data_IF_386205480402
#
_entry.id   IF_386205480402
#
_cell.length_a   1.000
_cell.length_b   1.000
_cell.length_c   1.000
_cell.angle_alpha   90.00
_cell.angle_beta   90.00
_cell.angle_gamma   90.00
#
_symmetry.space_group_name_H-M   'P 1'
#
loop_
_entity.id
_entity.type
_entity.pdbx_description
1 polymer ?
#
# COMPACT_ATOMS: atom_id res chain seq x y z
N UNK A 1 -12.93 -8.07 30.15
CA UNK A 1 -12.92 -8.71 29.25
C UNK A 1 -12.16 -7.89 28.22
N UNK A 2 -10.79 -9.22 27.75
CA UNK A 2 -9.96 -8.36 26.47
C UNK A 2 -10.90 -9.39 25.35
N UNK A 3 -10.98 -8.44 24.47
CA UNK A 3 -11.58 -8.39 23.14
C UNK A 3 -10.16 -8.63 22.15
N UNK A 4 -9.45 -9.92 22.16
CA UNK A 4 -8.53 -10.33 21.26
C UNK A 4 -9.13 -10.40 19.91
N UNK A 5 -8.91 -8.98 19.21
CA UNK A 5 -8.98 -8.88 17.87
C UNK A 5 -8.09 -9.92 17.21
N UNK A 6 -8.42 -10.96 16.41
CA UNK A 6 -7.68 -12.06 16.09
C UNK A 6 -7.35 -11.68 14.23
N UNK A 7 -6.40 -10.45 14.67
CA UNK A 7 -5.71 -9.91 12.92
C UNK A 7 -5.32 -11.49 12.01
N UNK A 8 -5.99 -11.95 11.51
CA UNK A 8 -5.79 -12.90 10.72
C UNK A 8 -4.76 -12.33 9.87
N UNK A 9 -3.47 -13.28 9.67
CA UNK A 9 -2.46 -12.65 9.10
C UNK A 9 -2.67 -13.25 7.38
N UNK A 10 -2.57 -12.09 6.46
CA UNK A 10 -2.87 -12.53 5.27
C UNK A 10 -2.14 -13.89 4.69
N UNK A 11 -1.53 -14.98 4.99
CA UNK A 11 -2.20 -16.23 4.40
C UNK A 11 -3.13 -16.61 4.83
N UNK A 12 -3.30 -16.81 6.48
CA UNK A 12 -4.74 -17.10 6.80
C UNK A 12 -6.22 -16.49 6.32
N UNK A 13 -6.09 -15.48 6.04
CA UNK A 13 -7.18 -14.58 5.06
C UNK A 13 -6.95 -15.06 3.58
N UNK A 14 -5.52 -15.06 2.66
CA UNK A 14 -5.85 -15.93 1.34
C UNK A 14 -6.11 -17.25 1.84
N UNK A 15 -6.44 -18.20 2.57
CA UNK A 15 -6.36 -19.30 2.52
C UNK A 15 -8.14 -19.19 2.74
N UNK A 16 -8.64 -18.40 3.16
CA UNK A 16 -10.02 -18.70 3.61
C UNK A 16 -10.84 -17.42 2.38
N UNK A 17 -10.35 -16.50 1.81
CA UNK A 17 -10.97 -15.20 0.67
C UNK A 17 -10.31 -15.54 -0.43
N UNK A 18 -9.32 -16.45 -0.79
CA UNK A 18 -8.40 -16.26 -2.00
C UNK A 18 -7.30 -15.50 -2.51
N UNK A 19 -6.34 -15.29 -3.12
CA UNK A 19 -5.16 -14.76 -3.27
C UNK A 19 -5.54 -13.22 -3.81
N UNK A 20 -4.58 -12.51 -3.39
CA UNK A 20 -4.81 -11.12 -3.91
C UNK A 20 -4.36 -11.23 -5.43
N UNK A 21 -4.86 -10.38 -6.38
CA UNK A 21 -4.70 -10.86 -7.88
C UNK A 21 -3.69 -8.72 -8.02
N UNK A 22 -2.87 -9.59 -8.80
CA UNK A 22 -1.35 -8.23 -9.31
C UNK A 22 -2.57 -7.89 -10.43
N UNK A 23 -2.37 -6.41 -10.03
CA UNK A 23 -3.27 -5.54 -11.25
C UNK A 23 -1.81 -4.53 -12.09
N UNK A 24 -0.83 -4.21 -11.59
CA UNK A 24 -0.31 -3.32 -11.74
C UNK A 24 1.16 -3.80 -11.28
N UNK A 25 2.17 -4.03 -12.10
CA UNK A 25 3.89 -3.72 -11.28
C UNK A 25 4.27 -3.22 -12.72
N UNK A 26 5.58 -2.20 -12.34
CA UNK A 26 6.92 -2.22 -12.85
C UNK A 26 8.04 -2.11 -12.22
N UNK A 27 9.64 -1.92 -12.94
CA UNK A 27 10.20 -2.45 -12.68
C UNK A 27 11.32 -1.46 -12.78
N UNK A 28 11.87 -0.18 -12.09
CA UNK A 28 12.51 0.67 -12.88
C UNK A 28 12.47 2.44 -12.37
N UNK A 29 13.16 3.09 -12.19
CA UNK A 29 12.70 4.76 -12.04
C UNK A 29 11.57 4.62 -12.02
N UNK A 30 10.97 5.33 -10.72
CA UNK A 30 9.30 5.71 -11.59
C UNK A 30 9.38 7.28 -11.36
N UNK A 31 10.29 7.79 -12.43
CA UNK A 31 10.34 9.23 -13.04
C UNK A 31 9.14 9.73 -13.00
N UNK A 32 7.83 9.19 -12.92
CA UNK A 32 6.73 9.56 -13.31
C UNK A 32 5.96 8.99 -12.41
N UNK A 33 5.34 10.19 -11.87
CA UNK A 33 4.39 10.23 -10.32
C UNK A 33 3.09 9.26 -11.34
N UNK A 34 2.58 8.59 -9.87
CA UNK A 34 1.84 7.15 -9.84
C UNK A 34 0.85 7.83 -10.39
N UNK A 35 0.00 8.85 -10.55
CA UNK A 35 -1.28 9.66 -11.49
C UNK A 35 -0.90 9.35 -12.99
N UNK A 36 0.40 9.06 -13.74
CA UNK A 36 1.14 9.48 -15.01
C UNK A 36 0.72 8.07 -15.91
N UNK A 37 0.62 6.59 -15.12
CA UNK A 37 0.85 5.39 -15.58
C UNK A 37 -0.58 4.63 -15.86
N UNK A 38 -0.53 4.18 -16.92
CA UNK A 38 -1.58 3.66 -17.82
C UNK A 38 -3.06 3.35 -17.18
N UNK A 39 -4.01 2.94 -17.84
CA UNK A 39 -5.28 2.76 -17.78
C UNK A 39 -6.03 1.94 -16.34
N UNK A 40 -4.72 1.29 -16.33
CA UNK A 40 -5.17 0.53 -14.70
C UNK A 40 -4.76 1.53 -13.57
N UNK A 41 -3.35 2.23 -13.44
CA UNK A 41 -3.08 3.10 -13.13
C UNK A 41 -4.45 4.05 -12.75
N UNK A 42 -4.74 4.72 -14.36
CA UNK A 42 -5.81 5.77 -14.16
C UNK A 42 -6.80 5.35 -13.21
N UNK A 43 -7.81 4.09 -12.92
CA UNK A 43 -9.05 4.00 -12.00
C UNK A 43 -8.49 3.63 -10.66
N UNK A 44 -7.57 3.52 -10.74
CA UNK A 44 -7.23 3.08 -9.32
C UNK A 44 -6.05 4.53 -8.91
N UNK A 45 -5.24 4.88 -9.06
CA UNK A 45 -5.70 7.13 -9.22
C UNK A 45 -6.74 7.62 -8.37
N UNK A 46 -7.80 7.42 -9.53
CA UNK A 46 -8.61 8.39 -9.20
C UNK A 46 -9.82 7.52 -7.81
N UNK A 47 -9.35 6.33 -7.66
CA UNK A 47 -9.81 5.14 -6.25
C UNK A 47 -9.80 6.20 -5.50
N UNK A 48 -10.78 6.06 -4.50
CA UNK A 48 -11.12 6.69 -3.34
C UNK A 48 -10.14 6.25 -2.60
N UNK A 49 -8.82 6.80 -1.64
CA UNK A 49 -8.01 6.40 -0.53
C UNK A 49 -8.95 6.42 0.92
N UNK A 50 -8.41 5.25 1.09
CA UNK A 50 -9.42 5.06 2.68
C UNK A 50 -8.64 5.23 3.46
N UNK A 51 -6.91 4.73 3.18
CA UNK A 51 -5.59 4.62 4.59
C UNK A 51 -4.19 4.52 3.80
N UNK A 52 -3.49 5.61 4.26
CA UNK A 52 -2.15 5.74 3.66
C UNK A 52 -1.10 6.04 4.55
N UNK A 53 -0.10 5.59 4.19
CA UNK A 53 1.53 5.74 4.74
C UNK A 53 2.20 6.64 3.55
N UNK A 54 3.00 7.78 4.24
CA UNK A 54 3.93 8.29 3.40
C UNK A 54 5.18 8.78 3.37
N UNK A 55 5.91 8.86 3.11
CA UNK A 55 7.44 9.51 3.06
C UNK A 55 7.66 10.81 2.35
N UNK A 56 7.82 11.60 2.45
CA UNK A 56 8.10 12.83 1.91
C UNK A 56 9.57 13.31 1.66
N UNK A 57 9.94 13.35 0.25
CA UNK A 57 11.56 14.11 0.07
C UNK A 57 10.99 15.72 -0.24
N UNK A 58 11.90 16.09 -0.48
CA UNK A 58 12.17 17.78 -0.86
C UNK A 58 11.60 18.34 -1.96
N UNK A 59 10.96 17.65 -3.25
CA UNK A 59 9.71 17.65 -3.56
C UNK A 59 8.56 17.04 -4.17
N UNK A 60 8.23 16.37 -2.77
CA UNK A 60 6.97 15.52 -2.70
C UNK A 60 7.29 13.77 -2.37
N UNK A 61 6.30 12.88 -2.60
CA UNK A 61 6.19 11.93 -1.88
C UNK A 61 7.34 11.48 -2.66
N UNK A 62 8.42 10.24 -1.97
CA UNK A 62 9.47 9.56 -2.32
C UNK A 62 8.77 8.16 -2.42
N UNK A 63 7.89 7.41 -1.10
CA UNK A 63 7.07 6.18 -0.79
C UNK A 63 5.93 6.63 -0.39
N UNK A 64 5.17 6.07 -0.85
CA UNK A 64 3.53 5.44 -0.81
C UNK A 64 2.71 4.98 -0.87
N UNK A 65 2.40 4.04 0.57
CA UNK A 65 1.73 2.80 0.66
C UNK A 65 0.69 2.83 1.00
N UNK A 66 -0.87 2.69 0.41
CA UNK A 66 -2.01 3.23 0.56
C UNK A 66 -3.16 2.22 -0.01
N UNK A 67 -4.19 2.33 0.48
CA UNK A 67 -5.58 1.22 0.05
C UNK A 67 -6.41 2.27 -0.12
N UNK A 68 -7.21 1.83 -1.73
CA UNK A 68 -7.98 2.52 -2.13
C UNK A 68 -8.66 1.66 -2.69
N UNK A 69 -10.12 2.35 -2.81
CA UNK A 69 -11.43 1.61 -2.74
C UNK A 69 -11.47 2.09 -4.76
N UNK A 70 -12.17 1.33 -5.73
CA UNK A 70 -11.80 1.17 -7.04
C UNK A 70 -13.20 0.50 -7.71
N UNK A 71 -13.65 0.92 -8.84
CA UNK A 71 -14.54 0.31 -9.91
C UNK A 71 -13.74 -0.83 -10.57
N UNK A 72 -13.95 -1.71 -10.59
CA UNK A 72 -12.79 -2.68 -11.88
C UNK A 72 -13.49 -2.56 -13.22
N UNK A 73 -12.41 -1.87 -13.83
CA UNK A 73 -13.08 -1.54 -15.39
C UNK A 73 -13.92 -2.76 -16.40
N UNK A 74 -13.29 -3.87 -16.20
CA UNK A 74 -13.52 -5.26 -16.87
C UNK A 74 -15.15 -5.53 -15.96
N UNK A 75 -15.22 -5.93 -14.61
CA UNK A 75 -16.19 -6.00 -14.15
C UNK A 75 -17.16 -5.03 -13.63
N UNK A 76 -16.82 -3.95 -13.55
CA UNK A 76 -17.94 -3.22 -12.68
C UNK A 76 -17.89 -3.20 -11.90
N UNK A 77 -17.56 -3.92 -11.12
CA UNK A 77 -17.30 -3.82 -9.27
C UNK A 77 -16.01 -3.62 -8.43
N UNK A 78 -17.69 -2.83 -7.26
CA UNK A 78 -16.61 -2.35 -6.59
C UNK A 78 -15.17 -3.15 -5.64
N UNK A 79 -13.92 -2.41 -5.84
CA UNK A 79 -12.64 -3.73 -5.54
C UNK A 79 -12.05 -2.44 -4.55
N UNK A 80 -10.94 -3.31 -3.93
CA UNK A 80 -10.15 -2.76 -3.32
C UNK A 80 -8.98 -3.27 -3.01
N UNK A 81 -7.96 -1.97 -3.72
CA UNK A 81 -6.16 -2.30 -3.86
C UNK A 81 -5.40 -1.28 -3.02
N UNK A 82 -4.31 -2.31 -2.66
CA UNK A 82 -3.36 -1.62 -2.06
C UNK A 82 -2.00 -1.44 -3.14
N UNK A 83 -1.68 -0.07 -2.73
CA UNK A 83 -1.11 0.36 -4.00
C UNK A 83 0.10 0.67 -2.68
N UNK A 84 1.92 0.37 -3.49
CA UNK A 84 2.90 0.52 -3.15
C UNK A 84 3.61 1.30 -4.25
N UNK A 85 3.83 2.51 -3.87
CA UNK A 85 4.74 3.34 -4.77
C UNK A 85 5.81 4.04 -4.21
N UNK A 86 7.12 3.91 -5.12
CA UNK A 86 8.11 4.56 -4.74
C UNK A 86 8.82 5.06 -6.18
N UNK A 87 10.22 6.17 -5.21
CA UNK A 87 10.90 6.30 -7.24
C UNK A 87 11.86 5.54 -7.93
N UNK A 88 11.29 4.06 -6.82
CA UNK A 88 12.06 3.24 -7.51
C UNK A 88 11.06 1.99 -8.51
N UNK A 89 9.87 2.10 -8.30
CA UNK A 89 9.00 1.63 -9.02
C UNK A 89 7.58 1.19 -7.90
N UNK A 90 6.66 0.96 -8.70
CA UNK A 90 5.22 0.43 -8.42
C UNK A 90 4.46 -1.04 -8.23
N UNK A 91 4.06 -0.81 -7.64
CA UNK A 91 2.93 -2.18 -7.32
C UNK A 91 1.85 -2.27 -6.93
N UNK A 92 0.79 -3.01 -7.63
CA UNK A 92 -0.65 -2.52 -7.20
C UNK A 92 -1.34 -3.76 -7.07
N UNK A 93 -1.82 -4.36 -5.73
CA UNK A 93 -2.75 -5.82 -6.09
C UNK A 93 -3.93 -5.80 -5.48
N UNK A 94 -5.21 -6.32 -5.57
CA UNK A 94 -6.71 -5.81 -5.22
C UNK A 94 -6.84 -7.35 -4.94
N UNK A 95 -7.98 -6.77 -4.29
CA UNK A 95 -9.42 -7.99 -3.92
C UNK A 95 -10.75 -7.49 -3.96
N UNK A 96 -11.07 -8.01 -3.83
CA UNK A 96 -13.21 -7.94 -4.20
C UNK A 96 -12.91 -7.95 -2.57
N UNK A 97 -12.45 -8.14 -1.28
CA UNK A 97 -12.14 -8.14 0.01
C UNK A 97 -11.99 -7.15 0.69
N UNK A 98 -11.97 -5.87 1.39
CA UNK A 98 -11.41 -5.29 1.76
C UNK A 98 -10.74 -5.64 2.92
N UNK A 99 -10.94 -6.37 3.97
CA UNK A 99 -10.16 -6.81 5.12
C UNK A 99 -8.63 -7.60 4.44
N UNK A 100 -8.85 -8.18 3.22
CA UNK A 100 -7.49 -8.86 2.75
C UNK A 100 -6.96 -7.51 2.42
N UNK A 101 -7.14 -6.79 2.17
CA UNK A 101 -6.23 -5.62 1.11
C UNK A 101 -5.45 -4.66 2.26
N UNK A 102 -6.48 -4.69 3.22
CA UNK A 102 -6.02 -3.72 4.70
C UNK A 102 -5.00 -4.55 5.42
N UNK A 103 -4.96 -5.72 5.88
CA UNK A 103 -4.06 -6.77 5.95
C UNK A 103 -2.58 -6.94 5.26
N UNK A 104 -2.69 -6.36 4.19
CA UNK A 104 -1.65 -6.82 3.24
C UNK A 104 -1.00 -5.17 3.16
N UNK A 105 -1.77 -4.10 3.28
CA UNK A 105 -1.37 -2.79 3.58
C UNK A 105 -0.39 -2.51 4.75
N UNK A 106 -1.14 -3.25 6.22
CA UNK A 106 -0.49 -3.07 7.36
C UNK A 106 1.31 -4.21 7.19
N UNK A 107 0.89 -5.46 6.43
CA UNK A 107 2.09 -6.39 6.28
C UNK A 107 3.47 -4.98 5.07
N UNK A 108 3.01 -4.57 4.40
CA UNK A 108 4.00 -3.92 3.31
C UNK A 108 4.37 -2.52 4.45
N UNK A 109 3.60 -2.16 4.78
CA UNK A 109 3.79 -0.80 5.99
C UNK A 109 4.92 -1.37 6.81
N UNK A 110 4.53 -2.30 7.85
CA UNK A 110 5.49 -3.06 8.28
C UNK A 110 6.84 -3.49 7.97
N UNK A 111 6.73 -4.41 6.80
CA UNK A 111 7.80 -4.94 5.48
C UNK A 111 8.91 -3.71 5.53
N UNK A 112 8.49 -2.44 4.71
CA UNK A 112 9.39 -1.49 4.36
C UNK A 112 9.69 -0.54 5.67
N UNK A 113 9.25 -1.00 6.96
CA UNK A 113 9.77 -0.27 8.20
C UNK A 113 10.86 -1.00 8.68
N UNK A 114 10.81 -2.26 8.69
CA UNK A 114 11.92 -3.66 8.93
C UNK A 114 12.87 -3.49 7.50
N UNK A 115 12.55 -3.63 6.46
CA UNK A 115 13.64 -3.76 5.42
C UNK A 115 13.46 -2.71 4.21
N UNK A 116 13.88 -1.71 4.80
CA UNK A 116 13.56 -0.10 4.01
C UNK A 116 14.17 -0.50 2.48
N UNK A 117 13.24 -0.24 1.30
CA UNK A 117 13.27 -0.13 -0.14
C UNK A 117 14.54 1.20 -0.36
N UNK A 118 14.25 2.09 0.24
CA UNK A 118 14.67 3.25 -0.57
C UNK A 118 16.19 3.53 0.85
N UNK A 119 16.93 4.37 0.72
CA UNK A 119 18.58 4.41 1.14
C UNK A 119 17.83 5.85 1.71
N UNK A 120 16.95 5.78 3.21
CA UNK A 120 16.67 6.98 3.64
C UNK A 120 17.60 7.46 5.02
N UNK A 121 17.24 8.70 5.48
CA UNK A 121 18.09 9.33 6.70
C UNK A 121 17.84 8.29 8.21
N UNK A 122 19.23 8.04 8.46
CA UNK A 122 19.36 7.39 10.07
C UNK A 122 17.98 7.57 10.84
N UNK A 123 17.89 9.21 10.96
CA UNK A 123 17.45 9.95 12.16
C UNK A 123 15.85 9.37 11.56
N UNK A 124 15.64 8.78 10.61
CA UNK A 124 13.79 8.20 10.78
C UNK A 124 14.08 7.09 11.24
N UNK A 125 14.62 6.45 11.88
CA UNK A 125 15.18 4.88 12.48
C UNK A 125 14.59 5.22 14.09
N UNK A 126 14.69 6.30 14.79
CA UNK A 126 15.27 6.50 15.80
C UNK A 126 14.00 6.25 17.01
N UNK A 127 13.19 6.35 16.55
CA UNK A 127 11.57 6.34 17.18
C UNK A 127 10.35 5.13 16.89
N UNK A 128 11.27 4.64 15.91
CA UNK A 128 9.95 3.22 15.88
C UNK A 128 8.81 3.70 14.64
N UNK A 129 7.66 2.90 14.22
CA UNK A 129 6.83 2.95 13.38
C UNK A 129 6.50 4.47 12.85
N UNK A 130 6.07 5.19 13.91
CA UNK A 130 5.61 6.58 14.14
C UNK A 130 6.87 7.52 13.45
N UNK A 131 8.05 7.43 13.97
CA UNK A 131 8.76 8.78 13.13
C UNK A 131 9.15 7.81 11.57
N UNK A 132 9.34 6.90 11.37
CA UNK A 132 9.63 6.29 9.76
C UNK A 132 8.90 6.95 8.91
N UNK A 133 7.24 7.05 8.66
CA UNK A 133 6.74 7.74 8.41
C UNK A 133 6.41 8.98 8.54
N UNK A 134 5.86 10.63 7.43
CA UNK A 134 5.37 11.47 7.85
C UNK A 134 4.46 11.25 8.05
N UNK A 135 3.32 10.50 7.58
CA UNK A 135 2.04 10.22 7.59
C UNK A 135 2.12 8.87 7.86
N UNK A 136 1.32 8.12 8.72
CA UNK A 136 0.81 6.81 8.55
C UNK A 136 -0.50 6.24 9.75
N UNK A 137 -1.59 5.37 8.91
CA UNK A 137 -2.45 5.17 9.74
C UNK A 137 -2.44 3.87 10.51
N UNK A 138 -1.03 3.28 10.22
CA UNK A 138 -0.88 2.35 11.06
C UNK A 138 -0.20 2.59 12.82
N UNK A 139 -0.39 2.14 13.79
CA UNK A 139 -0.07 2.21 15.14
C UNK A 139 1.23 1.36 15.08
N UNK A 140 2.34 1.64 15.90
CA UNK A 140 3.08 0.85 16.44
C UNK A 140 3.26 -0.13 17.21
#
# INVERSE_FOLDING_TARGET
>A
MSLTLNLHDIETLTASYGALRVVAIDFGPADIAPQDHTVYSLEILTGKTLRQSVINGQHGPILTIRVVEYTDPVTAETRYAVEEWSTIGFRTRDHSVRAVVEVEYERLVREEFSNPSLALDPARFTAGLATFYDVTDVQP
#
